data_IF_906712633168
#
_entry.id   IF_906712633168
#
_cell.length_a   1.000
_cell.length_b   1.000
_cell.length_c   1.000
_cell.angle_alpha   90.00
_cell.angle_beta   90.00
_cell.angle_gamma   90.00
#
_symmetry.space_group_name_H-M   'P 1'
#
loop_
_entity.id
_entity.type
_entity.pdbx_description
1 polymer ?
#
# COMPACT_ATOMS: atom_id res chain seq x y z
N UNK A 1 7.36 -13.57 -1.72
CA UNK A 1 6.90 -13.36 -3.27
C UNK A 1 5.43 -13.08 -3.42
N UNK A 2 4.30 -13.61 -3.09
CA UNK A 2 2.97 -13.71 -3.49
C UNK A 2 2.65 -12.10 -3.22
N UNK A 3 3.07 -11.64 -2.03
CA UNK A 3 2.42 -10.58 -1.62
C UNK A 3 3.25 -9.56 -2.32
N UNK A 4 4.32 -9.14 -2.91
CA UNK A 4 5.29 -8.49 -3.66
C UNK A 4 4.58 -8.44 -5.19
N UNK A 5 4.45 -9.69 -5.73
CA UNK A 5 3.40 -9.60 -6.93
C UNK A 5 2.28 -9.45 -7.04
N UNK A 6 1.24 -9.31 -5.44
CA UNK A 6 -0.06 -9.04 -5.50
C UNK A 6 -0.02 -7.31 -5.59
N UNK A 7 0.81 -6.56 -4.60
CA UNK A 7 0.94 -5.50 -4.58
C UNK A 7 1.39 -4.93 -5.50
N UNK A 8 2.19 -5.23 -6.43
CA UNK A 8 2.63 -4.60 -7.83
C UNK A 8 1.50 -4.88 -9.11
N UNK A 9 1.09 -5.72 -9.21
CA UNK A 9 -0.08 -5.89 -10.03
C UNK A 9 -1.12 -5.03 -9.49
N UNK A 10 -2.16 -4.70 -8.81
CA UNK A 10 -2.53 -3.80 -8.18
C UNK A 10 -2.20 -2.11 -8.25
N UNK A 11 -0.92 -2.22 -8.32
CA UNK A 11 -0.59 -0.79 -8.29
C UNK A 11 -0.39 -0.13 -9.53
N UNK A 12 -0.33 -1.20 -10.42
CA UNK A 12 0.00 -0.85 -11.45
C UNK A 12 -1.50 -0.94 -12.41
N UNK A 13 -2.33 -1.48 -12.39
CA UNK A 13 -3.42 -1.29 -12.70
C UNK A 13 -4.46 -0.18 -12.25
N UNK A 14 -4.17 0.17 -11.12
CA UNK A 14 -4.72 0.95 -10.18
C UNK A 14 -4.35 2.34 -10.64
N UNK A 15 -2.95 2.87 -10.86
CA UNK A 15 -2.22 4.07 -11.23
C UNK A 15 -2.79 3.84 -12.19
N UNK A 16 -2.58 3.20 -13.27
CA UNK A 16 -3.23 3.82 -14.98
C UNK A 16 -4.54 3.88 -14.68
N UNK A 17 -5.65 3.13 -14.12
CA UNK A 17 -6.89 3.04 -14.48
C UNK A 17 -7.88 3.44 -13.13
N UNK A 18 -7.53 3.13 -11.64
CA UNK A 18 -8.43 3.62 -10.95
C UNK A 18 -9.29 4.75 -10.99
N UNK A 19 -10.75 4.64 -10.85
CA UNK A 19 -11.61 5.81 -10.69
C UNK A 19 -11.25 6.77 -9.59
N UNK A 20 -11.72 7.72 -9.41
CA UNK A 20 -11.53 8.75 -8.44
C UNK A 20 -12.42 7.78 -7.14
N UNK A 21 -11.33 8.75 -5.89
CA UNK A 21 -11.84 7.79 -4.78
C UNK A 21 -11.98 9.47 -3.37
N UNK A 22 -12.96 8.78 -2.99
CA UNK A 22 -13.07 9.93 -1.37
C UNK A 22 -12.86 9.68 -0.17
N UNK A 23 -11.32 10.48 -0.28
CA UNK A 23 -10.01 9.99 0.32
C UNK A 23 -10.68 11.10 2.14
N UNK A 24 -11.50 12.30 2.10
CA UNK A 24 -11.73 12.78 3.09
C UNK A 24 -13.13 11.82 3.42
N UNK A 25 -14.10 11.15 2.96
CA UNK A 25 -14.69 10.56 3.35
C UNK A 25 -16.21 11.75 3.27
N UNK A 26 -16.01 12.94 2.50
CA UNK A 26 -16.95 13.97 2.22
C UNK A 26 -17.69 13.84 1.03
N UNK A 27 -17.59 12.81 0.22
CA UNK A 27 -18.38 12.66 -1.07
C UNK A 27 -17.72 13.54 -1.86
N UNK A 28 -16.31 13.93 -1.99
CA UNK A 28 -15.59 14.95 -2.76
C UNK A 28 -14.28 13.81 -3.30
N UNK A 29 -14.97 12.98 -4.21
CA UNK A 29 -13.61 12.43 -5.09
C UNK A 29 -12.97 12.95 -5.68
N UNK A 30 -11.00 12.22 -5.21
CA UNK A 30 -9.76 12.94 -6.43
C UNK A 30 -9.60 11.61 -6.94
N UNK A 31 -9.35 12.59 -7.92
CA UNK A 31 -8.65 11.35 -9.13
C UNK A 31 -6.94 10.79 -9.50
N UNK A 32 -6.81 9.92 -9.42
CA UNK A 32 -5.17 9.56 -9.19
C UNK A 32 -4.67 8.96 -9.90
N UNK A 33 -5.24 8.62 -11.11
CA UNK A 33 -5.12 7.45 -12.04
C UNK A 33 -4.62 8.59 -13.17
N UNK A 34 -3.65 7.65 -14.67
CA UNK A 34 -3.77 8.06 -15.51
C UNK A 34 -4.45 8.22 -16.79
N UNK A 35 -5.41 7.38 -16.79
CA UNK A 35 -7.08 7.44 -17.05
C UNK A 35 -7.74 8.59 -17.03
N UNK A 36 -7.95 9.09 -15.94
CA UNK A 36 -8.64 9.90 -15.25
C UNK A 36 -7.63 11.47 -15.35
N UNK A 37 -6.89 11.60 -15.96
CA UNK A 37 -5.85 13.13 -16.34
C UNK A 37 -4.90 13.54 -15.74
N UNK A 38 -4.39 12.33 -14.99
CA UNK A 38 -2.87 12.63 -14.31
C UNK A 38 -1.88 12.22 -15.27
N UNK A 39 -0.83 12.72 -14.86
CA UNK A 39 0.71 12.22 -15.72
C UNK A 39 1.14 11.36 -14.27
N UNK A 40 2.49 11.52 -15.09
CA UNK A 40 3.65 10.35 -13.89
C UNK A 40 3.99 11.77 -12.87
N UNK A 41 3.85 12.40 -12.68
CA UNK A 41 4.02 13.13 -11.59
C UNK A 41 2.97 13.98 -10.56
N UNK A 42 1.33 13.60 -11.05
CA UNK A 42 0.26 14.37 -10.84
C UNK A 42 -0.60 13.05 -10.26
N UNK A 43 -0.05 11.98 -11.28
CA UNK A 43 -0.58 10.39 -10.63
C UNK A 43 -0.25 9.65 -9.28
N UNK A 44 -1.44 9.38 -8.65
CA UNK A 44 -1.63 8.74 -7.17
C UNK A 44 -2.10 7.49 -7.27
N UNK A 45 -1.78 6.76 -6.14
CA UNK A 45 -2.78 5.29 -5.66
C UNK A 45 -3.88 6.07 -4.50
N UNK A 46 -4.81 7.01 -4.44
CA UNK A 46 -5.48 7.48 -3.27
C UNK A 46 -5.40 6.61 -2.30
N UNK A 47 -5.26 7.25 -0.66
CA UNK A 47 -5.57 6.97 0.13
C UNK A 47 -7.11 6.51 0.57
N UNK A 48 -7.27 5.98 1.13
CA UNK A 48 -8.59 4.62 1.76
C UNK A 48 -9.43 5.59 2.60
N UNK A 49 -10.78 5.65 2.09
CA UNK A 49 -11.56 6.77 3.06
C UNK A 49 -11.43 7.30 4.31
N UNK A 50 -11.43 8.43 4.76
CA UNK A 50 -11.29 9.03 6.26
C UNK A 50 -12.69 8.12 6.96
N UNK A 51 -14.04 7.88 6.14
CA UNK A 51 -15.42 7.02 6.41
C UNK A 51 -15.15 5.74 6.80
N UNK A 52 -13.90 4.95 6.16
CA UNK A 52 -13.30 3.77 6.77
C UNK A 52 -12.74 3.77 8.17
N UNK A 53 -11.33 4.89 8.24
CA UNK A 53 -11.01 5.18 9.51
C UNK A 53 -9.60 4.14 9.49
N UNK A 54 -9.37 3.35 10.69
CA UNK A 54 -8.49 2.28 10.16
C UNK A 54 -9.39 0.84 10.52
N UNK A 55 -10.04 0.80 10.03
CA UNK A 55 -11.13 -0.40 9.54
C UNK A 55 -10.33 -1.05 8.27
N UNK A 56 -10.54 -2.43 9.35
CA UNK A 56 -10.13 -3.33 7.63
C UNK A 56 -10.94 -3.50 6.46
N UNK A 57 -10.49 -3.46 5.32
CA UNK A 57 -11.82 -2.73 3.91
C UNK A 57 -10.61 -3.76 2.68
N UNK A 58 -10.74 -5.26 3.16
CA UNK A 58 -10.53 -6.25 2.25
C UNK A 58 -11.90 -5.66 1.30
N UNK A 59 -11.70 -6.38 -0.26
CA UNK A 59 -12.37 -6.48 -1.35
C UNK A 59 -14.16 -7.23 -1.19
N UNK A 60 -13.89 -8.10 -0.11
CA UNK A 60 -14.85 -8.44 0.25
C UNK A 60 -15.94 -8.20 1.30
N UNK A 61 -15.43 -7.14 1.96
CA UNK A 61 -16.24 -6.05 2.55
C UNK A 61 -16.78 -5.14 2.02
N UNK A 62 -16.65 -5.11 0.88
CA UNK A 62 -17.03 -4.15 0.12
C UNK A 62 -18.79 -4.94 -0.92
N UNK A 63 -19.83 -4.52 -0.60
CA UNK A 63 -21.38 -4.82 -2.00
C UNK A 63 -20.97 -5.31 -3.21
N UNK A 64 -19.80 -4.16 -3.93
CA UNK A 64 -19.25 -4.06 -5.11
C UNK A 64 -18.09 -4.01 -5.32
N UNK A 65 -17.64 -4.15 -6.00
CA UNK A 65 -15.88 -3.51 -6.99
C UNK A 65 -15.67 -1.77 -6.89
N UNK A 66 -17.20 -1.45 -7.47
CA UNK A 66 -17.33 -0.44 -7.45
C UNK A 66 -17.06 0.34 -6.00
N UNK A 67 -17.88 0.40 -5.50
CA UNK A 67 -18.06 0.20 -3.90
C UNK A 67 -16.46 0.32 -3.46
N UNK A 68 -15.90 -0.93 -3.46
CA UNK A 68 -14.11 -1.06 -3.26
C UNK A 68 -13.15 -0.40 -3.90
N UNK A 69 -13.57 0.12 -5.29
CA UNK A 69 -13.01 1.23 -6.20
C UNK A 69 -12.97 3.18 -5.30
N UNK A 70 -14.51 3.22 -5.05
CA UNK A 70 -14.63 4.54 -4.78
C UNK A 70 -14.17 4.57 -3.22
N UNK A 71 -13.91 4.00 -2.46
CA UNK A 71 -13.83 3.88 -0.98
C UNK A 71 -12.04 4.08 -0.93
N UNK A 72 -11.59 3.89 -2.07
CA UNK A 72 -9.89 3.84 -1.84
C UNK A 72 -9.38 2.49 -1.08
N UNK A 73 -9.99 1.46 -1.70
CA UNK A 73 -9.79 -0.25 -1.34
C UNK A 73 -8.25 -0.92 -1.78
N UNK A 74 -7.86 -0.17 -2.68
CA UNK A 74 -6.78 -0.36 -3.58
C UNK A 74 -5.41 -0.03 -2.57
N UNK A 75 -5.38 1.25 -2.12
CA UNK A 75 -4.85 1.46 -1.16
C UNK A 75 -4.08 0.44 -0.16
N UNK A 76 -5.39 0.26 1.40
CA UNK A 76 -5.08 -0.95 2.33
C UNK A 76 -4.62 -1.97 1.53
N UNK A 77 -5.02 -2.83 0.34
CA UNK A 77 -4.66 -3.90 -0.16
C UNK A 77 -3.03 -3.73 -0.38
N UNK A 78 -2.52 -2.61 -1.30
CA UNK A 78 -0.99 -2.58 -1.56
C UNK A 78 -0.35 -2.10 -0.15
N UNK A 79 -0.38 -1.83 0.24
CA UNK A 79 0.36 -1.24 1.68
C UNK A 79 0.27 -2.26 2.76
N UNK A 80 -0.07 -3.14 2.81
CA UNK A 80 -0.49 -4.27 3.90
C UNK A 80 0.45 -5.28 2.86
N UNK A 81 -0.17 -5.61 1.53
CA UNK A 81 0.61 -6.60 0.90
C UNK A 81 2.28 -6.67 0.82
N UNK A 82 2.27 -5.13 0.38
CA UNK A 82 3.89 -4.87 0.37
C UNK A 82 4.94 -4.74 1.80
N UNK A 83 4.25 -4.34 2.77
CA UNK A 83 4.45 -4.28 4.20
C UNK A 83 5.08 -5.48 4.30
N UNK A 84 4.21 -6.74 4.37
CA UNK A 84 4.63 -7.80 4.46
C UNK A 84 5.51 -8.48 3.89
N UNK A 85 5.64 -8.55 1.92
CA UNK A 85 6.78 -8.65 1.22
C UNK A 85 7.93 -8.47 2.12
N UNK A 86 8.57 -6.63 2.11
CA UNK A 86 9.80 -6.11 2.66
C UNK A 86 10.27 -6.18 3.82
N UNK A 87 9.13 -7.28 5.20
CA UNK A 87 9.45 -7.27 6.44
C UNK A 87 10.37 -9.03 5.50
N UNK A 88 9.34 -9.66 4.90
CA UNK A 88 9.59 -10.92 4.71
C UNK A 88 11.15 -10.76 3.63
N UNK A 89 11.64 -9.39 3.05
CA UNK A 89 12.43 -9.75 2.30
C UNK A 89 14.10 -9.17 3.24
N UNK A 90 13.92 -8.42 4.34
CA UNK A 90 14.53 -8.42 5.39
C UNK A 90 15.00 -10.01 5.80
N UNK A 91 14.46 -11.25 6.01
CA UNK A 91 14.59 -12.23 6.52
C UNK A 91 15.61 -13.44 5.37
N UNK A 92 14.57 -12.68 3.93
CA UNK A 92 15.47 -13.51 2.94
C UNK A 92 17.14 -13.26 2.81
N UNK A 93 17.08 -11.66 2.70
CA UNK A 93 18.76 -10.89 2.96
C UNK A 93 19.62 -11.60 3.89
N UNK A 94 19.19 -12.13 5.29
CA UNK A 94 19.47 -12.60 6.30
C UNK A 94 19.87 -14.26 6.00
N UNK A 95 18.90 -14.65 5.29
CA UNK A 95 18.92 -15.85 4.85
C UNK A 95 19.96 -16.38 3.85
N UNK A 96 19.64 -15.67 2.94
CA UNK A 96 20.83 -16.15 1.96
C UNK A 96 22.67 -15.69 2.67
N UNK A 97 22.36 -14.74 3.55
CA UNK A 97 23.88 -14.14 4.07
C UNK A 97 23.95 -15.76 4.98
N UNK A 98 23.26 -16.34 5.70
CA UNK A 98 23.56 -17.28 6.50
C UNK A 98 23.63 -18.57 5.13
N UNK A 99 22.98 -18.89 4.27
CA UNK A 99 22.94 -19.85 3.35
C UNK A 99 25.38 -20.10 2.83
N UNK A 100 25.35 -18.57 2.15
CA UNK A 100 26.57 -18.28 1.51
C UNK A 100 27.70 -18.24 2.53
N UNK A 101 27.63 -18.37 3.96
CA UNK A 101 28.49 -18.35 4.93
C UNK A 101 29.03 -16.57 5.19
N UNK A 102 28.30 -15.70 5.00
CA UNK A 102 28.57 -14.72 5.07
C UNK A 102 28.25 -13.81 6.26
N UNK A 103 29.09 -12.54 6.18
CA UNK A 103 28.54 -11.73 7.73
C UNK A 103 27.06 -11.16 7.35
N UNK A 104 26.32 -11.29 8.45
CA UNK A 104 24.64 -10.85 8.83
C UNK A 104 23.89 -9.75 8.38
N UNK A 105 25.12 -8.65 8.21
CA UNK A 105 24.59 -6.99 8.68
C UNK A 105 24.03 -6.36 7.63
N UNK A 106 23.76 -7.11 6.33
CA UNK A 106 22.76 -6.28 5.17
C UNK A 106 21.73 -6.24 5.93
N UNK A 107 20.89 -7.66 6.43
CA UNK A 107 19.43 -6.82 6.61
C UNK A 107 18.98 -6.12 7.46
N UNK A 108 19.90 -6.06 8.29
CA UNK A 108 20.13 -5.22 9.70
C UNK A 108 20.10 -3.70 8.74
N UNK A 109 20.90 -3.31 8.34
CA UNK A 109 21.20 -2.26 7.07
C UNK A 109 19.78 -1.47 6.66
N UNK A 110 19.21 -2.73 6.08
CA UNK A 110 18.05 -2.97 4.89
C UNK A 110 16.71 -2.54 6.48
N UNK A 111 16.67 -2.97 7.33
CA UNK A 111 15.96 -2.48 8.49
C UNK A 111 15.51 -0.84 8.51
N UNK A 112 16.46 -0.27 8.41
CA UNK A 112 16.25 1.53 8.30
C UNK A 112 15.12 1.78 7.24
N UNK A 113 15.70 1.66 6.07
CA UNK A 113 14.09 1.73 5.04
C UNK A 113 12.56 1.22 5.09
N UNK A 114 12.68 0.11 5.78
CA UNK A 114 11.39 -1.07 6.26
C UNK A 114 11.08 -0.09 7.41
N UNK A 115 12.00 0.27 8.34
CA UNK A 115 10.86 1.04 9.79
C UNK A 115 10.67 2.36 8.81
N UNK A 116 11.16 3.20 8.42
CA UNK A 116 10.70 4.40 7.71
C UNK A 116 9.60 4.24 7.25
N UNK A 117 9.26 3.20 6.19
CA UNK A 117 8.25 2.94 5.68
C UNK A 117 6.90 2.63 6.24
N UNK A 118 6.97 1.63 7.11
CA UNK A 118 5.84 1.41 8.17
C UNK A 118 5.81 2.59 8.80
N UNK A 119 6.71 3.55 9.11
CA UNK A 119 6.14 4.75 9.97
C UNK A 119 5.17 5.43 9.40
N UNK A 120 5.32 5.80 7.72
CA UNK A 120 4.16 6.85 7.28
C UNK A 120 3.26 5.82 6.59
N UNK A 121 3.31 4.36 6.25
CA UNK A 121 2.25 3.71 5.61
C UNK A 121 1.17 3.21 6.73
N UNK A 122 1.86 3.26 8.12
CA UNK A 122 1.20 2.51 9.32
C UNK A 122 1.13 2.84 10.42
N UNK A 123 1.93 3.64 11.13
CA UNK A 123 2.39 3.65 12.46
C UNK A 123 1.52 5.26 12.76
N UNK A 124 1.96 5.88 11.40
CA UNK A 124 1.10 7.33 11.43
C UNK A 124 0.09 7.29 11.33
N UNK A 125 -0.95 6.52 9.83
CA UNK A 125 -2.64 6.28 10.13
C UNK A 125 -2.71 6.01 11.67
N UNK A 126 -2.65 5.00 12.05
CA UNK A 126 -2.93 4.28 13.69
C UNK A 126 -2.73 5.59 14.53
N UNK A 127 -1.64 5.90 14.14
CA UNK A 127 -1.60 7.16 15.60
C UNK A 127 -2.60 8.48 15.53
N UNK A 128 -2.93 8.56 13.87
CA UNK A 128 -4.33 9.69 13.28
C UNK A 128 -5.60 8.90 13.51
N UNK A 129 -6.04 7.67 13.45
CA UNK A 129 -7.22 6.78 13.13
C UNK A 129 -7.59 6.95 11.83
N UNK A 130 -6.90 6.70 11.10
CA UNK A 130 -7.44 6.74 9.61
C UNK A 130 -6.36 6.27 8.58
N UNK A 131 -6.38 5.82 7.74
CA UNK A 131 -5.77 5.33 6.39
C UNK A 131 -5.47 6.22 5.41
N UNK A 132 -6.78 7.64 5.63
CA UNK A 132 -6.85 8.88 4.55
C UNK A 132 -5.53 9.83 4.55
#
# INVERSE_FOLDING_TARGET
IPTLLTATSVFIIAFVAAPPVDIDGIREPVAGSLLYGNNIISGAIIPSSAAIGIHFYPIWEAASLDEWLYNGGPYQLIVLHFLLGVCCYIGREWELSYRLGMRPWISVAFTAPVAAAAAVFLVYPIGQGSFS
#
